data_IF_462704118001
#
_entry.id   IF_462704118001
#
_cell.length_a   1.000
_cell.length_b   1.000
_cell.length_c   1.000
_cell.angle_alpha   90.00
_cell.angle_beta   90.00
_cell.angle_gamma   90.00
#
_symmetry.space_group_name_H-M   'P 1'
#
loop_
_entity.id
_entity.type
_entity.pdbx_description
1 polymer ?
#
# COMPACT_ATOMS: atom_id res chain seq x y z
N UNK A 1 -12.61 -12.70 -17.00
CA UNK A 1 -11.70 -11.74 -16.18
C UNK A 1 -10.90 -12.90 -15.12
N UNK A 2 -10.21 -13.47 -14.77
CA UNK A 2 -9.41 -14.15 -13.99
C UNK A 2 -9.92 -13.21 -12.58
N UNK A 3 -10.88 -14.33 -11.58
CA UNK A 3 -11.33 -14.11 -10.36
C UNK A 3 -9.62 -13.72 -9.51
N UNK A 4 -9.55 -13.04 -8.82
CA UNK A 4 -8.78 -12.90 -8.02
C UNK A 4 -8.34 -13.31 -7.10
N UNK A 5 -7.72 -14.13 -6.13
CA UNK A 5 -7.81 -14.41 -5.00
C UNK A 5 -8.33 -13.86 -3.81
N UNK A 6 -8.56 -12.23 -3.59
CA UNK A 6 -9.21 -11.72 -2.54
C UNK A 6 -10.85 -11.79 -3.40
N UNK A 7 -11.21 -12.44 -4.72
CA UNK A 7 -12.55 -12.62 -4.64
C UNK A 7 -12.96 -13.32 -4.78
N UNK A 8 -12.36 -14.82 -4.65
CA UNK A 8 -12.19 -15.83 -4.33
C UNK A 8 -12.64 -16.07 -3.31
N UNK A 9 -11.67 -15.41 -2.42
CA UNK A 9 -11.47 -16.08 -0.84
C UNK A 9 -12.53 -15.08 0.39
N UNK A 10 -13.29 -13.44 -0.34
CA UNK A 10 -14.28 -12.58 -0.44
C UNK A 10 -15.34 -13.77 -0.31
N UNK A 11 -15.65 -14.40 -1.78
CA UNK A 11 -16.85 -15.20 -1.81
C UNK A 11 -17.24 -16.39 -1.04
N UNK A 12 -15.99 -16.87 -0.68
CA UNK A 12 -16.12 -18.38 0.55
C UNK A 12 -16.58 -17.47 2.06
N UNK A 13 -15.78 -16.73 2.35
CA UNK A 13 -15.99 -15.67 3.48
C UNK A 13 -17.21 -15.06 3.69
N UNK A 14 -18.01 -14.53 2.44
CA UNK A 14 -19.70 -14.63 2.14
C UNK A 14 -20.54 -15.74 2.40
N UNK A 15 -20.55 -16.82 1.89
CA UNK A 15 -20.81 -17.84 2.04
C UNK A 15 -20.85 -18.50 3.24
N UNK A 16 -19.29 -18.99 3.99
CA UNK A 16 -19.39 -18.92 5.41
C UNK A 16 -19.90 -18.11 6.67
N UNK A 17 -19.65 -16.83 6.31
CA UNK A 17 -20.80 -15.88 7.38
C UNK A 17 -21.98 -16.05 7.42
N UNK A 18 -22.59 -16.44 6.55
CA UNK A 18 -24.54 -17.23 6.38
C UNK A 18 -24.71 -18.37 7.36
N UNK A 19 -23.94 -19.00 7.58
CA UNK A 19 -23.82 -20.49 7.76
C UNK A 19 -24.56 -20.20 9.94
N UNK A 20 -25.15 -20.94 10.11
CA UNK A 20 -25.96 -21.25 11.78
C UNK A 20 -24.93 -22.39 12.41
N UNK A 21 -24.29 -22.95 12.01
CA UNK A 21 -23.58 -24.27 12.74
C UNK A 21 -22.45 -25.04 11.91
N UNK A 22 -21.39 -24.81 12.72
CA UNK A 22 -20.15 -25.59 12.29
C UNK A 22 -20.71 -27.39 12.39
N UNK A 23 -20.19 -27.89 11.01
CA UNK A 23 -20.40 -29.33 11.38
C UNK A 23 -19.08 -29.45 10.47
N UNK A 24 -19.07 -31.03 10.60
CA UNK A 24 -17.24 -31.41 10.08
C UNK A 24 -17.45 -31.69 8.81
N UNK A 25 -18.31 -31.59 8.08
CA UNK A 25 -18.54 -31.57 6.71
C UNK A 25 -18.88 -30.34 5.92
N UNK A 26 -19.36 -29.23 6.61
CA UNK A 26 -19.06 -27.95 6.59
C UNK A 26 -17.88 -27.63 6.12
N UNK A 27 -17.31 -27.30 7.41
CA UNK A 27 -15.58 -27.19 7.26
C UNK A 27 -14.63 -27.70 6.02
N UNK A 28 -15.25 -29.20 6.34
CA UNK A 28 -15.13 -29.67 4.83
C UNK A 28 -14.81 -28.93 3.59
N UNK A 29 -15.77 -28.68 3.30
CA UNK A 29 -16.38 -28.29 1.95
C UNK A 29 -15.68 -26.65 1.68
N UNK A 30 -15.30 -25.51 3.16
CA UNK A 30 -15.03 -24.68 3.12
C UNK A 30 -13.55 -24.69 2.86
N UNK A 31 -12.64 -25.54 3.54
CA UNK A 31 -10.92 -25.66 3.66
C UNK A 31 -10.74 -26.17 1.90
N UNK A 32 -12.16 -27.03 1.12
CA UNK A 32 -11.32 -27.23 -0.03
C UNK A 32 -11.62 -26.55 -0.92
N UNK A 33 -12.75 -24.98 -0.78
CA UNK A 33 -12.78 -24.15 -1.70
C UNK A 33 -11.54 -22.93 -0.70
N UNK A 34 -10.71 -22.80 -0.07
CA UNK A 34 -9.83 -21.72 0.63
C UNK A 34 -8.38 -22.83 -0.44
N UNK A 35 -8.46 -24.19 -0.50
CA UNK A 35 -7.35 -24.54 -0.85
C UNK A 35 -7.38 -24.14 -2.51
N UNK A 36 -8.47 -24.51 -2.85
CA UNK A 36 -8.30 -24.21 -4.48
C UNK A 36 -8.20 -22.95 -4.75
N UNK A 37 -9.12 -21.73 -4.08
CA UNK A 37 -8.22 -20.71 -4.35
C UNK A 37 -6.85 -20.05 -3.96
N UNK A 38 -6.28 -21.03 -2.73
CA UNK A 38 -4.33 -20.57 -2.82
C UNK A 38 -4.20 -20.93 -4.07
N UNK A 39 -3.94 -22.46 -4.23
CA UNK A 39 -3.50 -23.26 -5.09
C UNK A 39 -3.77 -22.27 -7.03
N UNK A 40 -4.83 -22.03 -7.30
CA UNK A 40 -4.97 -20.71 -8.28
C UNK A 40 -4.48 -19.63 -7.67
N UNK A 41 -4.29 -18.67 -6.78
CA UNK A 41 -3.10 -18.23 -6.38
C UNK A 41 -1.61 -18.48 -6.90
N UNK A 42 -1.07 -19.53 -7.40
CA UNK A 42 -0.12 -19.84 -7.21
C UNK A 42 0.74 -20.16 -5.95
N UNK A 43 -0.22 -20.25 -5.07
CA UNK A 43 0.65 -20.58 -3.59
C UNK A 43 1.20 -22.33 -3.83
N UNK A 44 2.31 -22.64 -3.29
CA UNK A 44 3.14 -23.69 -3.40
C UNK A 44 2.05 -24.82 -2.85
N UNK A 45 2.24 -25.96 -3.12
CA UNK A 45 1.29 -27.13 -2.80
C UNK A 45 1.73 -27.80 -1.48
N UNK A 46 2.91 -27.38 -0.93
CA UNK A 46 3.54 -27.86 0.31
C UNK A 46 3.06 -27.10 0.94
N UNK A 47 2.98 -25.74 1.17
CA UNK A 47 2.19 -24.02 2.10
C UNK A 47 0.93 -24.49 2.04
N UNK A 48 0.26 -24.79 0.67
CA UNK A 48 -1.33 -24.88 0.74
C UNK A 48 -1.78 -26.58 1.68
N UNK A 49 -0.62 -27.32 1.82
CA UNK A 49 -1.39 -28.26 3.09
C UNK A 49 -1.18 -27.89 4.08
N UNK A 50 0.44 -27.34 4.66
CA UNK A 50 0.12 -27.52 5.97
C UNK A 50 -0.55 -26.03 6.40
N UNK A 51 -1.03 -25.12 5.40
CA UNK A 51 -1.72 -24.26 5.77
C UNK A 51 -3.20 -24.51 6.51
N UNK A 52 -3.78 -25.61 5.53
CA UNK A 52 -5.34 -26.62 5.51
C UNK A 52 -5.30 -26.96 6.60
N UNK A 53 -4.08 -28.18 6.60
CA UNK A 53 -3.76 -28.59 8.18
C UNK A 53 -4.25 -27.59 9.65
N UNK A 54 -3.14 -26.86 9.97
CA UNK A 54 -3.57 -25.57 10.44
C UNK A 54 -4.91 -25.01 10.48
N UNK A 55 -5.34 -24.50 9.34
CA UNK A 55 -6.95 -24.16 9.70
C UNK A 55 -8.13 -24.75 10.23
N UNK A 56 -7.64 -26.58 9.91
CA UNK A 56 -8.56 -27.66 10.31
C UNK A 56 -8.38 -27.73 11.81
N UNK A 57 -7.03 -28.06 12.28
CA UNK A 57 -6.93 -28.31 13.71
C UNK A 57 -7.67 -27.22 14.49
N UNK A 58 -7.03 -25.91 14.06
CA UNK A 58 -7.54 -24.41 15.04
C UNK A 58 -8.90 -24.76 14.76
N UNK A 59 -10.00 -24.78 14.16
CA UNK A 59 -11.26 -24.97 13.58
C UNK A 59 -12.22 -25.90 13.96
N UNK A 60 -11.42 -27.14 14.74
CA UNK A 60 -11.97 -28.24 15.23
C UNK A 60 -11.81 -28.39 17.03
N UNK A 61 -11.44 -27.63 17.51
CA UNK A 61 -10.55 -27.31 19.03
C UNK A 61 -11.24 -26.21 19.09
N UNK A 62 -12.24 -25.19 18.36
CA UNK A 62 -12.57 -24.08 19.20
C UNK A 62 -13.97 -24.63 19.50
N UNK A 63 -14.66 -24.42 20.62
CA UNK A 63 -15.98 -24.22 21.42
C UNK A 63 -16.40 -22.68 20.93
N UNK A 64 -17.87 -22.75 20.06
CA UNK A 64 -18.20 -20.95 19.92
C UNK A 64 -17.97 -20.74 20.92
N UNK A 65 -17.65 -19.79 21.33
CA UNK A 65 -17.37 -18.80 22.52
C UNK A 65 -18.09 -17.29 21.76
N UNK A 66 -19.46 -17.10 22.27
CA UNK A 66 -19.76 -15.92 22.44
C UNK A 66 -20.70 -15.60 21.14
N UNK A 67 -20.94 -14.48 21.12
CA UNK A 67 -21.93 -13.95 20.16
C UNK A 67 -21.48 -14.11 18.90
N UNK A 68 -20.52 -14.67 17.84
CA UNK A 68 -20.21 -14.64 17.25
C UNK A 68 -20.66 -15.96 16.26
N UNK A 69 -20.67 -15.62 14.71
CA UNK A 69 -21.52 -16.78 14.19
C UNK A 69 -20.06 -17.72 13.91
N UNK A 70 -20.76 -19.20 13.68
CA UNK A 70 -19.48 -20.23 13.55
C UNK A 70 -18.49 -19.73 12.38
N UNK A 71 -19.55 -19.26 11.05
CA UNK A 71 -18.79 -18.61 10.10
C UNK A 71 -17.61 -17.69 9.97
N UNK A 72 -18.03 -16.36 11.02
CA UNK A 72 -17.02 -15.72 11.62
C UNK A 72 -16.13 -16.07 12.28
N UNK A 73 -16.09 -17.56 13.40
CA UNK A 73 -15.44 -17.66 14.01
C UNK A 73 -14.25 -18.41 12.74
N UNK A 74 -14.37 -18.96 12.04
CA UNK A 74 -13.50 -19.30 10.95
C UNK A 74 -12.94 -18.55 9.55
N UNK A 75 -13.56 -17.79 9.61
CA UNK A 75 -12.72 -16.43 9.15
C UNK A 75 -11.78 -15.36 9.65
N UNK A 76 -12.05 -15.82 10.82
CA UNK A 76 -10.23 -15.18 11.81
C UNK A 76 -10.08 -16.21 11.62
N UNK A 77 -10.11 -17.45 11.94
CA UNK A 77 -8.78 -18.43 12.06
C UNK A 77 -8.57 -18.58 10.46
N UNK A 78 -8.95 -18.50 9.72
CA UNK A 78 -8.28 -18.48 8.27
C UNK A 78 -7.13 -17.34 8.42
N UNK A 79 -7.99 -15.88 8.74
CA UNK A 79 -7.51 -14.49 8.32
C UNK A 79 -5.82 -14.91 9.71
N UNK A 80 -5.79 -15.49 10.65
CA UNK A 80 -4.84 -15.56 11.80
C UNK A 80 -3.78 -16.41 11.29
N UNK A 81 -4.20 -17.55 10.23
CA UNK A 81 -3.03 -18.28 10.09
C UNK A 81 -2.58 -17.52 8.85
N UNK A 82 -3.38 -16.98 8.01
CA UNK A 82 -2.47 -15.63 6.59
C UNK A 82 -1.41 -15.38 7.21
N UNK A 83 -2.04 -14.23 7.85
CA UNK A 83 -1.20 -13.25 9.17
C UNK A 83 0.17 -14.27 9.53
N UNK A 84 -0.22 -15.59 10.11
CA UNK A 84 1.27 -15.98 10.45
C UNK A 84 1.91 -16.86 9.79
N UNK A 85 1.41 -16.94 8.46
CA UNK A 85 2.06 -17.39 7.43
C UNK A 85 2.71 -17.15 7.07
N UNK A 86 2.52 -15.30 6.52
CA UNK A 86 3.36 -14.31 6.25
C UNK A 86 4.32 -14.09 6.99
N UNK A 87 4.21 -14.09 8.40
CA UNK A 87 5.03 -13.46 9.31
C UNK A 87 4.29 -12.90 10.14
N UNK A 88 4.73 -12.70 12.30
CA UNK A 88 3.67 -12.09 12.52
C UNK A 88 4.63 -10.63 12.96
N UNK A 89 3.60 -9.80 12.66
CA UNK A 89 3.90 -8.02 12.45
C UNK A 89 4.59 -7.33 11.62
N UNK A 90 5.39 -6.61 11.68
CA UNK A 90 6.05 -5.99 11.17
C UNK A 90 7.96 -5.73 11.25
N UNK A 91 8.41 -6.36 10.22
CA UNK A 91 9.87 -6.46 10.34
C UNK A 91 10.16 -4.78 9.70
N UNK A 92 11.44 -4.37 10.45
CA UNK A 92 12.35 -3.22 9.97
C UNK A 92 13.40 -3.32 9.34
N UNK A 93 14.00 -2.65 8.46
CA UNK A 93 15.24 -2.62 8.54
C UNK A 93 16.20 -2.91 9.34
N UNK A 94 17.23 -3.36 10.15
CA UNK A 94 18.56 -3.67 11.11
C UNK A 94 19.13 -2.52 10.57
N UNK A 95 19.48 -1.35 11.02
CA UNK A 95 20.51 -0.62 11.11
C UNK A 95 21.57 -0.08 12.32
N UNK A 96 21.60 -1.37 13.01
CA UNK A 96 22.39 -1.22 14.73
C UNK A 96 23.46 -1.99 14.25
N UNK A 97 24.55 -0.86 13.13
CA UNK A 97 25.83 -1.59 13.02
C UNK A 97 26.53 0.28 13.09
N UNK A 98 27.87 -0.17 12.69
CA UNK A 98 28.98 1.16 12.68
C UNK A 98 29.05 1.54 11.49
N UNK A 99 28.42 3.40 11.33
CA UNK A 99 28.43 3.49 9.89
C UNK A 99 28.90 3.45 9.03
N UNK A 100 28.85 2.97 7.21
CA UNK A 100 27.53 2.54 6.66
C UNK A 100 27.30 1.30 7.11
N UNK A 101 25.62 1.61 7.74
CA UNK A 101 25.14 0.39 6.82
C UNK A 101 25.05 -0.09 6.20
N UNK A 102 25.46 -1.41 5.40
CA UNK A 102 25.29 -1.62 4.24
C UNK A 102 24.13 -2.52 3.59
N UNK A 103 23.33 -2.12 2.68
CA UNK A 103 22.28 -3.33 2.62
C UNK A 103 22.60 -3.62 1.05
N UNK A 104 22.33 -4.97 0.82
CA UNK A 104 22.61 -6.00 -0.60
C UNK A 104 21.09 -5.74 -1.00
N UNK A 105 21.06 -5.36 -2.28
CA UNK A 105 19.81 -5.36 -2.87
C UNK A 105 19.90 -7.18 -3.72
N UNK A 106 19.17 -8.01 -3.86
CA UNK A 106 19.52 -9.35 -4.12
C UNK A 106 18.25 -10.18 -5.11
N UNK A 107 18.43 -10.60 -6.60
CA UNK A 107 16.91 -11.00 -7.00
C UNK A 107 16.83 -10.55 -8.56
N UNK A 108 16.70 -11.40 -8.98
CA UNK A 108 16.31 -11.60 -10.83
C UNK A 108 16.28 -10.54 -11.46
N UNK A 109 16.38 -10.52 -13.17
CA UNK A 109 16.10 -9.24 -13.70
C UNK A 109 14.80 -9.15 -13.97
N UNK A 110 14.51 -7.94 -13.21
CA UNK A 110 12.68 -7.48 -13.85
C UNK A 110 12.31 -7.75 -12.44
N UNK A 111 12.81 -7.89 -11.38
CA UNK A 111 12.37 -8.01 -9.93
C UNK A 111 12.09 -6.92 -8.85
N UNK A 112 12.44 -6.01 -10.23
CA UNK A 112 12.17 -4.68 -9.45
C UNK A 112 13.44 -3.91 -8.79
N UNK A 113 14.60 -4.42 -8.58
CA UNK A 113 16.01 -4.42 -7.72
C UNK A 113 16.13 -2.18 -7.08
N UNK A 114 16.77 -2.22 -8.89
CA UNK A 114 16.74 -0.68 -9.21
C UNK A 114 15.85 0.16 -8.11
N UNK A 115 14.71 0.04 -9.33
CA UNK A 115 13.22 0.64 -8.21
C UNK A 115 13.35 0.73 -7.04
N UNK A 116 13.60 -0.52 -6.42
CA UNK A 116 13.34 -0.81 -4.88
C UNK A 116 14.45 0.16 -3.97
N UNK A 117 15.23 -0.13 -4.61
CA UNK A 117 16.89 0.74 -3.85
C UNK A 117 16.67 2.03 -4.13
N UNK A 118 16.03 2.85 -5.17
CA UNK A 118 16.16 4.25 -4.98
C UNK A 118 14.48 4.83 -3.74
N UNK A 119 13.41 3.52 -4.09
CA UNK A 119 12.41 3.72 -3.05
C UNK A 119 12.62 3.29 -1.58
N UNK A 120 13.51 2.83 -1.22
CA UNK A 120 13.96 2.71 -0.06
C UNK A 120 15.23 4.06 0.90
N UNK A 121 15.69 4.14 -0.60
CA UNK A 121 16.87 5.56 0.00
C UNK A 121 16.00 6.38 0.62
N UNK A 122 14.58 6.56 -0.38
CA UNK A 122 13.98 7.22 0.21
C UNK A 122 13.27 7.17 1.56
N UNK A 123 12.72 6.31 1.51
CA UNK A 123 11.69 6.11 2.93
C UNK A 123 12.97 6.08 4.13
N UNK A 124 14.13 5.25 3.89
CA UNK A 124 15.08 6.18 4.80
C UNK A 124 16.01 7.41 5.03
N UNK A 125 16.01 8.64 3.92
CA UNK A 125 15.98 9.76 4.30
C UNK A 125 14.67 10.62 4.48
N UNK A 126 13.29 9.91 4.28
CA UNK A 126 12.26 10.62 4.90
C UNK A 126 11.95 10.20 6.31
N UNK A 127 11.71 8.94 6.36
CA UNK A 127 11.49 8.40 7.79
C UNK A 127 12.36 7.88 8.36
N UNK A 128 13.46 7.71 8.37
CA UNK A 128 14.65 7.46 9.40
C UNK A 128 15.75 8.33 9.40
N UNK A 129 15.52 9.32 8.76
CA UNK A 129 16.93 10.57 8.38
C UNK A 129 18.34 10.36 8.48
N UNK A 130 18.15 9.77 7.65
CA UNK A 130 19.39 8.98 7.20
C UNK A 130 20.03 9.55 6.01
N UNK A 131 21.25 9.44 6.04
CA UNK A 131 22.16 10.26 4.91
C UNK A 131 22.32 8.48 4.22
N UNK A 132 22.04 8.48 2.92
CA UNK A 132 22.26 7.37 2.20
C UNK A 132 22.47 7.70 0.88
N UNK A 133 23.73 6.62 0.50
CA UNK A 133 24.62 6.68 -0.78
C UNK A 133 23.62 5.26 -1.30
N UNK A 134 23.77 5.74 -2.76
CA UNK A 134 23.48 4.40 -3.40
C UNK A 134 24.83 4.28 -4.95
N UNK A 135 24.70 2.81 -4.69
CA UNK A 135 25.73 2.43 -5.94
C UNK A 135 24.83 1.06 -6.86
N UNK A 136 25.50 1.26 -8.38
CA UNK A 136 25.48 0.04 -9.13
C UNK A 136 26.55 -0.35 -9.17
N UNK A 137 26.07 -2.16 -8.82
CA UNK A 137 27.23 -3.35 -9.36
C UNK A 137 26.43 -4.25 -10.31
N UNK A 138 25.78 -3.29 -11.30
CA UNK A 138 25.21 -4.00 -12.46
C UNK A 138 25.92 -3.29 -13.36
N UNK A 139 26.81 -3.80 -13.78
CA UNK A 139 27.90 -3.71 -15.01
C UNK A 139 27.44 -4.13 -16.46
N UNK A 140 26.88 -5.31 -16.41
CA UNK A 140 26.25 -5.84 -17.82
C UNK A 140 25.43 -5.11 -18.62
N UNK A 141 24.65 -4.56 -17.84
CA UNK A 141 23.81 -3.54 -18.15
C UNK A 141 23.86 -1.89 -18.09
N UNK A 142 24.50 -0.73 -19.12
CA UNK A 142 25.04 0.22 -18.36
C UNK A 142 23.51 1.00 -18.65
N UNK A 143 22.26 0.88 -18.97
CA UNK A 143 21.61 1.29 -18.73
C UNK A 143 20.33 1.63 -17.39
N UNK A 144 21.18 0.30 -16.57
CA UNK A 144 20.60 0.02 -15.68
C UNK A 144 21.64 1.33 -14.27
N UNK A 145 22.74 1.08 -15.04
CA UNK A 145 23.65 2.33 -13.89
C UNK A 145 22.98 3.60 -14.37
N UNK A 146 22.78 4.35 -15.05
CA UNK A 146 21.72 5.22 -15.43
C UNK A 146 20.63 5.54 -14.64
N UNK A 147 19.74 4.37 -14.99
CA UNK A 147 18.39 4.55 -14.33
C UNK A 147 18.51 4.51 -12.81
N UNK A 148 19.32 3.59 -12.15
CA UNK A 148 19.65 3.65 -10.72
C UNK A 148 20.68 5.51 -10.43
N UNK A 149 21.42 5.92 -11.31
CA UNK A 149 21.40 7.87 -11.20
C UNK A 149 20.37 8.28 -11.05
N UNK A 150 19.14 7.94 -11.87
CA UNK A 150 18.05 9.15 -11.82
C UNK A 150 16.99 9.18 -11.22
N UNK A 151 17.17 7.16 -10.51
CA UNK A 151 16.28 7.07 -9.75
C UNK A 151 16.25 8.02 -8.24
N UNK A 152 17.39 8.25 -8.24
CA UNK A 152 18.52 7.98 -6.95
C UNK A 152 18.21 10.00 -6.73
N UNK A 153 18.55 10.54 -7.65
CA UNK A 153 18.22 11.79 -7.76
C UNK A 153 16.79 12.50 -7.48
N UNK A 154 15.88 11.07 -8.06
CA UNK A 154 14.27 11.73 -7.42
C UNK A 154 14.04 11.46 -5.97
N UNK A 155 15.07 10.40 -5.67
CA UNK A 155 14.83 9.62 -4.22
C UNK A 155 15.50 10.89 -3.04
N UNK A 156 16.14 11.81 -3.32
CA UNK A 156 17.11 12.72 -3.04
C UNK A 156 18.47 12.39 -1.57
N UNK A 157 19.01 10.71 -2.42
CA UNK A 157 19.90 10.28 -2.13
C UNK A 157 21.35 10.67 -3.27
N UNK A 158 22.58 10.45 -2.55
CA UNK A 158 23.75 10.80 -3.20
C UNK A 158 24.01 9.34 -4.17
N UNK A 159 24.47 9.24 -5.31
CA UNK A 159 24.93 8.30 -6.02
C UNK A 159 26.21 7.99 -6.33
N UNK A 160 26.80 7.04 -6.13
CA UNK A 160 28.08 6.48 -6.34
C UNK A 160 28.17 6.12 -8.17
N UNK A 161 29.42 6.66 -8.63
CA UNK A 161 29.31 6.28 -9.69
C UNK A 161 30.17 5.24 -10.04
N UNK A 162 29.66 4.16 -11.03
CA UNK A 162 30.31 2.56 -11.41
C UNK A 162 30.23 3.13 -13.06
N UNK A 163 31.23 2.32 -13.54
CA UNK A 163 31.86 1.93 -15.09
C UNK A 163 31.44 0.58 -15.59
N UNK A 164 30.83 0.39 -16.79
CA UNK A 164 30.46 -0.93 -16.99
C UNK A 164 31.80 -1.97 -17.36
N UNK A 165 33.64 -1.17 -17.31
CA UNK A 165 34.74 -1.67 -17.44
C UNK A 165 35.14 -2.11 -16.27
N UNK A 166 34.50 -1.73 -15.12
CA UNK A 166 34.95 -2.52 -13.23
C UNK A 166 34.61 -3.15 -13.79
N UNK A 167 34.63 -4.03 -11.99
CA UNK A 167 33.76 -5.28 -11.38
C UNK A 167 33.30 -5.00 -10.38
N UNK A 168 32.51 -5.49 -10.14
CA UNK A 168 30.82 -5.70 -9.15
C UNK A 168 31.59 -5.14 -7.85
N UNK A 169 32.76 -6.09 -7.21
CA UNK A 169 33.10 -6.22 -6.10
C UNK A 169 33.98 -5.07 -6.00
N UNK A 170 35.04 -4.46 -7.03
CA UNK A 170 35.65 -3.29 -6.93
C UNK A 170 34.72 -2.11 -6.48
N UNK A 171 33.71 -2.41 -7.52
CA UNK A 171 32.74 -0.89 -7.12
C UNK A 171 32.20 -1.00 -6.09
N UNK A 172 31.85 -2.14 -5.42
CA UNK A 172 31.55 -2.18 -3.90
C UNK A 172 32.17 -1.69 -2.91
N UNK A 173 33.13 -2.09 -3.07
CA UNK A 173 34.10 -1.50 -2.15
C UNK A 173 34.67 -0.67 -1.90
N UNK A 174 35.08 0.25 -3.17
CA UNK A 174 34.89 1.73 -3.69
C UNK A 174 34.12 2.66 -3.26
N UNK A 175 32.98 2.26 -3.15
CA UNK A 175 31.73 2.80 -2.78
C UNK A 175 31.63 2.80 -1.00
N UNK A 176 32.28 1.48 -0.66
CA UNK A 176 31.91 1.94 0.90
C UNK A 176 33.02 2.48 1.45
N UNK A 177 34.38 2.40 0.80
CA UNK A 177 35.56 3.41 1.22
C UNK A 177 35.16 4.54 1.33
N UNK A 178 34.22 5.22 -0.32
CA UNK A 178 33.81 6.74 0.39
C UNK A 178 32.54 7.03 1.31
N UNK A 179 31.66 5.38 0.85
CA UNK A 179 30.70 6.06 2.05
C UNK A 179 31.26 6.41 3.88
N UNK A 180 32.00 5.52 3.68
CA UNK A 180 33.05 5.67 5.33
C UNK A 180 32.87 7.24 5.42
N UNK A 181 34.12 7.84 4.61
CA UNK A 181 35.10 8.83 4.36
C UNK A 181 34.32 9.87 4.16
N UNK A 182 32.69 10.10 3.86
CA UNK A 182 31.41 10.76 3.67
C UNK A 182 30.73 10.95 4.81
N UNK A 183 31.25 9.77 5.43
CA UNK A 183 30.12 9.71 6.88
C UNK A 183 28.37 9.66 6.10
N UNK A 184 28.34 8.54 5.61
CA UNK A 184 27.40 8.39 5.03
C UNK A 184 26.79 7.06 6.25
N UNK A 185 25.51 7.14 6.38
CA UNK A 185 24.65 5.85 7.29
C UNK A 185 24.74 4.74 6.74
N UNK A 186 23.93 4.86 5.70
CA UNK A 186 23.43 3.45 4.94
C UNK A 186 24.26 3.36 3.52
N UNK A 187 24.47 2.46 3.06
CA UNK A 187 25.21 2.05 1.39
C UNK A 187 24.02 1.09 0.99
N UNK A 188 23.33 1.84 0.08
CA UNK A 188 22.57 0.53 -0.41
C UNK A 188 23.48 0.08 -2.32
N UNK A 189 23.39 -1.09 -1.86
CA UNK A 189 24.29 -2.16 -3.49
C UNK A 189 23.05 -2.45 -4.50
N UNK A 190 22.65 -1.45 -5.41
CA UNK A 190 22.01 -2.62 -6.23
C UNK A 190 23.25 -4.06 -7.50
N UNK A 191 22.37 -5.14 -7.46
CA UNK A 191 23.29 -6.03 -7.87
C UNK A 191 22.73 -6.34 -9.15
N UNK A 192 23.69 -6.99 -10.11
CA UNK A 192 22.74 -7.41 -11.16
C UNK A 192 21.90 -8.20 -11.67
N UNK A 193 21.38 -8.75 -12.41
CA UNK A 193 20.24 -9.54 -12.31
C UNK A 193 20.15 -9.98 -13.75
N UNK A 194 20.07 -11.43 -13.87
CA UNK A 194 19.97 -11.95 -15.01
C UNK A 194 18.71 -12.90 -15.15
N UNK A 195 18.17 -13.02 -16.12
CA UNK A 195 17.09 -13.62 -16.67
C UNK A 195 16.64 -15.05 -16.04
N UNK A 196 17.64 -16.02 -15.81
CA UNK A 196 17.85 -17.01 -15.04
C UNK A 196 18.67 -17.09 -14.30
N UNK A 197 18.16 -17.97 -13.15
CA UNK A 197 19.42 -18.71 -11.90
C UNK A 197 20.32 -19.43 -12.86
N UNK A 198 21.80 -18.82 -12.93
CA UNK A 198 22.94 -19.76 -13.20
C UNK A 198 24.11 -19.34 -12.48
N UNK A 199 24.61 -20.32 -12.65
CA UNK A 199 26.11 -20.48 -11.28
C UNK A 199 27.02 -19.45 -11.46
N UNK A 200 27.09 -18.75 -12.14
CA UNK A 200 27.91 -17.22 -12.90
C UNK A 200 26.86 -15.93 -11.75
N UNK A 201 25.81 -16.18 -12.06
CA UNK A 201 25.06 -15.01 -11.24
C UNK A 201 25.24 -15.60 -9.34
N UNK A 202 25.19 -16.86 -8.98
CA UNK A 202 25.11 -16.87 -8.07
C UNK A 202 26.62 -17.00 -6.86
N UNK A 203 27.79 -17.15 -7.79
CA UNK A 203 29.30 -17.04 -7.67
C UNK A 203 29.32 -15.63 -7.47
N UNK A 204 29.23 -14.81 -8.21
CA UNK A 204 29.31 -13.23 -8.08
C UNK A 204 28.55 -12.36 -7.17
N UNK A 205 27.21 -13.25 -6.80
CA UNK A 205 26.55 -12.13 -5.67
C UNK A 205 26.96 -12.86 -3.94
N UNK A 206 27.45 -13.59 -4.16
CA UNK A 206 28.18 -14.44 -2.86
C UNK A 206 29.52 -13.76 -2.83
N UNK A 207 30.46 -13.13 -4.09
CA UNK A 207 31.51 -12.86 -3.69
C UNK A 207 31.52 -11.22 -3.48
N UNK A 208 30.61 -10.38 -3.90
CA UNK A 208 30.09 -9.10 -3.30
C UNK A 208 29.63 -9.31 -2.17
N UNK A 209 28.26 -10.25 -1.77
CA UNK A 209 28.33 -10.16 0.37
C UNK A 209 29.50 -10.61 0.79
N UNK A 210 29.89 -11.12 0.62
CA UNK A 210 31.42 -11.73 1.66
C UNK A 210 32.19 -10.33 1.49
N UNK A 211 32.78 -9.35 0.45
CA UNK A 211 33.36 -8.32 0.32
C UNK A 211 32.83 -6.91 0.81
N UNK A 212 31.37 -7.12 1.12
CA UNK A 212 31.08 -5.77 1.76
C UNK A 212 30.36 -6.02 3.28
N UNK A 213 30.35 -7.57 3.59
CA UNK A 213 29.91 -7.48 4.63
C UNK A 213 28.32 -7.12 5.10
N UNK A 214 27.27 -7.21 4.54
CA UNK A 214 26.40 -6.38 4.40
C UNK A 214 25.42 -6.59 5.93
N UNK A 215 24.75 -5.58 6.52
CA UNK A 215 24.06 -5.71 7.45
C UNK A 215 22.67 -6.75 6.99
N UNK A 216 22.14 -6.25 5.85
CA UNK A 216 21.22 -6.78 5.45
C UNK A 216 20.91 -7.11 4.30
N UNK A 217 20.66 -8.56 3.79
CA UNK A 217 20.73 -9.11 2.51
C UNK A 217 19.18 -9.16 1.87
N UNK A 218 18.67 -8.11 1.07
CA UNK A 218 17.20 -8.04 0.91
C UNK A 218 17.19 -9.01 -0.68
N UNK A 219 16.20 -9.76 -0.46
CA UNK A 219 15.65 -10.70 -1.61
C UNK A 219 14.39 -10.03 -2.38
N UNK A 220 14.83 -9.43 -3.57
CA UNK A 220 13.79 -8.42 -4.20
C UNK A 220 12.82 -9.22 -5.20
N UNK A 221 11.97 -9.56 -5.00
CA UNK A 221 11.02 -10.56 -6.19
C UNK A 221 9.58 -10.21 -6.07
N UNK A 222 9.32 -10.16 -7.92
CA UNK A 222 8.22 -9.84 -8.32
C UNK A 222 7.07 -10.93 -8.15
N UNK A 223 6.08 -10.00 -7.25
CA UNK A 223 4.61 -10.72 -6.65
C UNK A 223 4.10 -11.51 -7.92
N UNK A 224 4.08 -11.02 -9.03
CA UNK A 224 3.60 -11.81 -10.26
C UNK A 224 4.47 -12.93 -10.61
N UNK A 225 5.33 -13.58 -10.57
CA UNK A 225 6.31 -14.63 -10.83
C UNK A 225 5.31 -15.59 -10.62
N UNK A 226 4.23 -16.03 -9.40
CA UNK A 226 3.70 -17.04 -9.53
C UNK A 226 5.05 -18.34 -8.85
N UNK A 227 4.95 -19.65 -9.57
CA UNK A 227 5.75 -20.73 -8.88
C UNK A 227 7.32 -20.19 -9.44
N UNK A 228 7.66 -19.42 -10.23
CA UNK A 228 8.97 -19.23 -10.83
C UNK A 228 9.83 -18.31 -9.18
N UNK A 229 8.89 -17.87 -8.42
CA UNK A 229 9.10 -17.11 -7.76
C UNK A 229 9.79 -17.59 -6.30
N UNK A 230 9.11 -18.90 -6.15
CA UNK A 230 9.57 -20.01 -5.55
C UNK A 230 10.65 -20.90 -5.53
N UNK A 231 11.06 -21.00 -6.93
CA UNK A 231 12.11 -21.76 -7.29
C UNK A 231 13.51 -20.98 -7.37
N UNK A 232 13.36 -19.79 -7.38
CA UNK A 232 14.11 -18.30 -7.45
C UNK A 232 14.22 -17.88 -5.95
N UNK A 233 13.46 -17.67 -4.57
CA UNK A 233 13.44 -17.78 -3.69
C UNK A 233 14.39 -18.67 -2.90
N UNK A 234 13.96 -20.00 -3.13
CA UNK A 234 14.97 -21.33 -3.00
C UNK A 234 16.66 -21.26 -2.97
N UNK A 235 16.80 -21.09 -4.62
CA UNK A 235 18.27 -20.50 -4.83
C UNK A 235 19.01 -19.52 -4.43
N UNK A 236 18.10 -18.73 -4.07
CA UNK A 236 18.23 -17.43 -3.50
C UNK A 236 19.02 -17.50 -1.95
N UNK A 237 17.99 -18.17 -1.31
CA UNK A 237 17.99 -18.93 0.49
C UNK A 237 19.51 -19.79 0.47
N UNK A 238 19.47 -20.61 -0.44
CA UNK A 238 20.49 -21.81 -0.75
C UNK A 238 21.86 -21.23 -0.63
N UNK A 239 22.16 -20.12 -1.52
CA UNK A 239 23.20 -19.28 -2.04
C UNK A 239 23.52 -17.83 -0.59
N UNK A 240 22.71 -17.32 -0.17
CA UNK A 240 22.97 -16.17 1.02
C UNK A 240 22.09 -16.25 2.25
N UNK A 241 22.60 -15.50 3.41
CA UNK A 241 21.91 -15.34 4.34
C UNK A 241 20.77 -14.27 3.94
N UNK A 242 19.67 -14.51 3.96
CA UNK A 242 18.83 -13.34 3.92
C UNK A 242 18.25 -12.55 4.51
N UNK A 243 17.92 -11.50 4.89
CA UNK A 243 17.60 -10.83 6.07
C UNK A 243 15.93 -10.66 5.93
N UNK A 244 15.90 -10.21 5.05
CA UNK A 244 14.37 -10.12 4.46
C UNK A 244 14.17 -10.13 2.98
N UNK A 245 12.89 -9.88 2.78
CA UNK A 245 12.24 -10.08 1.30
C UNK A 245 11.72 -8.77 0.90
N UNK A 246 11.30 -8.41 -0.06
CA UNK A 246 10.89 -6.66 -0.99
C UNK A 246 9.83 -7.31 -1.92
N UNK A 247 8.78 -7.52 -1.65
CA UNK A 247 7.73 -8.07 -2.75
C UNK A 247 7.37 -6.53 -3.58
N UNK A 248 7.84 -7.04 -4.78
CA UNK A 248 7.20 -5.67 -5.96
C UNK A 248 6.10 -6.27 -6.38
N UNK A 249 5.75 -4.86 -7.57
CA UNK A 249 4.44 -5.09 -8.02
C UNK A 249 3.57 -5.52 -7.00
N UNK A 250 2.96 -5.27 -6.41
CA UNK A 250 1.67 -5.68 -5.66
C UNK A 250 0.49 -5.24 -6.33
N UNK A 251 0.58 -4.02 -6.36
CA UNK A 251 -0.52 -3.31 -7.23
C UNK A 251 -0.94 -4.08 -8.39
N UNK A 252 -0.56 -4.51 -9.15
CA UNK A 252 -0.66 -5.89 -10.42
C UNK A 252 -0.79 -7.57 -10.12
N UNK A 253 -0.69 -7.74 -8.78
CA UNK A 253 -0.60 -8.60 -8.05
C UNK A 253 -2.23 -8.97 -7.80
N UNK A 254 -2.57 -9.56 -8.75
CA UNK A 254 -4.24 -10.49 -8.97
C UNK A 254 -3.79 -11.45 -8.04
N UNK A 255 -3.14 -12.04 -7.86
CA UNK A 255 -3.28 -13.12 -7.14
C UNK A 255 -2.74 -13.98 -5.56
N UNK A 256 -1.66 -12.53 -5.08
CA UNK A 256 -1.52 -12.60 -4.06
C UNK A 256 -0.86 -13.53 -2.70
N UNK A 257 -0.85 -14.54 -3.85
CA UNK A 257 0.12 -16.21 -3.60
C UNK A 257 1.56 -16.01 -3.07
N UNK A 258 2.09 -14.94 -3.58
CA UNK A 258 3.92 -15.21 -3.67
C UNK A 258 4.25 -14.97 -2.17
N UNK A 259 3.59 -13.88 -1.51
CA UNK A 259 3.78 -13.23 -0.09
C UNK A 259 4.15 -14.81 0.71
N UNK A 260 2.55 -15.54 1.21
CA UNK A 260 3.03 -16.76 1.36
C UNK A 260 4.06 -17.82 0.79
N UNK A 261 4.47 -18.13 0.10
CA UNK A 261 5.05 -18.96 -0.99
C UNK A 261 6.70 -18.53 -0.02
N UNK A 262 7.12 -17.22 -1.05
CA UNK A 262 8.30 -16.89 -0.35
C UNK A 262 8.85 -16.93 0.84
N UNK A 263 7.67 -16.29 1.63
CA UNK A 263 8.25 -16.31 2.97
C UNK A 263 8.46 -17.51 3.63
N UNK A 264 7.27 -18.37 3.37
CA UNK A 264 7.53 -19.91 4.25
C UNK A 264 8.75 -20.48 3.81
N UNK A 265 9.39 -20.15 2.01
CA UNK A 265 10.79 -21.04 1.73
C UNK A 265 11.86 -20.54 2.01
N UNK A 266 11.52 -19.17 2.22
CA UNK A 266 13.32 -18.33 2.66
C UNK A 266 13.10 -18.70 4.57
N UNK A 267 12.27 -18.14 4.68
CA UNK A 267 11.70 -18.34 6.38
C UNK A 267 12.71 -16.98 6.60
N UNK A 268 13.16 -15.56 5.82
CA UNK A 268 13.08 -14.51 5.73
C UNK A 268 12.11 -13.70 6.01
N UNK A 269 11.61 -12.53 7.35
CA UNK A 269 11.04 -11.70 6.56
C UNK A 269 10.38 -11.01 5.80
N UNK A 270 9.37 -10.85 5.45
CA UNK A 270 8.75 -9.88 4.49
C UNK A 270 9.08 -8.21 5.20
N UNK A 271 9.62 -7.63 4.62
CA UNK A 271 9.72 -5.91 5.09
C UNK A 271 9.10 -5.05 4.38
N UNK A 272 8.97 -4.45 2.91
CA UNK A 272 8.31 -3.90 2.22
C UNK A 272 7.69 -4.71 1.33
N UNK A 273 6.85 -3.82 0.59
CA UNK A 273 5.80 -4.07 -0.23
C UNK A 273 5.77 -2.77 -1.29
N UNK A 274 6.30 -2.87 -2.74
CA UNK A 274 6.12 -2.22 -3.87
C UNK A 274 4.66 -2.07 -4.26
N UNK A 275 4.00 -0.89 -3.85
CA UNK A 275 2.34 -0.56 -3.61
C UNK A 275 2.27 -0.01 -5.27
N UNK A 276 3.12 0.36 -6.01
CA UNK A 276 3.22 0.90 -7.30
C UNK A 276 4.19 1.87 -7.64
N UNK A 277 4.49 1.79 -9.04
CA UNK A 277 5.34 2.18 -9.68
C UNK A 277 6.16 4.09 -9.40
N UNK A 278 5.58 4.72 -8.53
CA UNK A 278 5.76 5.92 -8.02
C UNK A 278 7.25 5.13 -6.98
N UNK A 279 7.99 6.76 -6.71
CA UNK A 279 9.01 6.42 -5.92
C UNK A 279 8.69 6.53 -4.43
N UNK A 280 7.45 6.69 -4.06
CA UNK A 280 6.73 6.72 -3.02
C UNK A 280 6.23 5.27 -2.50
N UNK A 281 6.01 4.78 -3.73
CA UNK A 281 5.33 3.54 -3.47
C UNK A 281 6.41 2.09 -2.94
N UNK A 282 6.62 2.51 -1.37
CA UNK A 282 6.86 1.12 -0.86
C UNK A 282 6.66 1.63 0.37
N UNK A 283 6.04 0.62 1.51
CA UNK A 283 5.00 0.39 2.30
C UNK A 283 5.77 -0.90 2.72
N UNK A 284 6.02 -0.59 4.09
CA UNK A 284 6.47 -1.91 5.37
C UNK A 284 5.13 -2.71 5.40
N UNK A 285 5.71 -4.17 4.98
CA UNK A 285 4.92 -5.18 5.26
C UNK A 285 4.13 -5.19 6.38
N UNK A 286 2.83 -4.92 6.46
CA UNK A 286 2.44 -5.78 7.74
C UNK A 286 1.54 -7.26 7.49
N UNK A 287 1.95 -8.57 8.10
CA UNK A 287 1.15 -9.67 7.43
C UNK A 287 -0.53 -9.56 7.70
N UNK A 288 -1.12 -8.47 8.76
CA UNK A 288 -2.50 -8.69 9.14
C UNK A 288 -3.47 -7.91 7.88
N UNK A 289 -2.63 -6.79 7.68
CA UNK A 289 -3.30 -5.66 6.71
C UNK A 289 -3.71 -6.34 5.70
N UNK A 290 -2.16 -7.28 5.14
CA UNK A 290 -2.70 -8.28 3.64
C UNK A 290 -3.54 -9.15 3.66
N UNK A 291 -3.33 -10.17 4.85
CA UNK A 291 -4.55 -11.13 5.30
C UNK A 291 -5.75 -10.35 4.89
N UNK A 292 -6.05 -9.48 5.53
CA UNK A 292 -7.28 -8.42 5.44
C UNK A 292 -7.58 -8.33 4.49
N UNK A 293 -7.10 -7.33 2.98
CA UNK A 293 -6.81 -7.64 1.93
C UNK A 293 -6.96 -8.72 0.95
N UNK A 294 -6.51 -9.90 1.30
CA UNK A 294 -6.79 -11.17 0.77
C UNK A 294 -7.90 -11.81 0.58
N UNK A 295 -8.68 -11.23 2.24
CA UNK A 295 -9.64 -11.95 2.03
C UNK A 295 -11.42 -11.18 2.27
N UNK A 296 -10.54 -9.71 1.10
CA UNK A 296 -11.19 -8.44 1.11
C UNK A 296 -12.46 -7.87 1.75
N UNK A 297 -11.14 -7.82 3.09
CA UNK A 297 -12.44 -6.84 4.06
C UNK A 297 -11.69 -5.15 4.53
N UNK A 298 -10.85 -5.38 3.47
CA UNK A 298 -10.46 -3.95 3.32
C UNK A 298 -9.44 -3.69 3.84
N UNK A 299 -8.76 -2.13 3.80
CA UNK A 299 -7.44 -2.01 5.02
C UNK A 299 -7.91 -0.68 5.39
N UNK A 300 -8.92 -0.74 6.26
CA UNK A 300 -9.24 0.50 6.99
C UNK A 300 -8.20 1.06 7.42
N UNK A 301 -7.60 0.95 8.50
CA UNK A 301 -6.03 1.07 8.94
C UNK A 301 -5.40 1.86 8.13
N UNK A 302 -5.06 1.49 7.29
CA UNK A 302 -4.22 2.06 5.88
C UNK A 302 -4.85 3.00 5.28
N UNK A 303 -6.30 3.17 4.81
CA UNK A 303 -6.94 4.53 4.84
C UNK A 303 -6.70 5.20 5.68
N UNK A 304 -7.25 5.02 6.75
CA UNK A 304 -7.43 6.21 7.93
C UNK A 304 -6.00 6.67 8.13
N UNK A 305 -4.79 5.99 8.09
CA UNK A 305 -3.52 6.35 8.12
C UNK A 305 -3.42 7.70 7.41
N UNK A 306 -3.33 7.17 5.82
CA UNK A 306 -3.25 8.18 4.74
C UNK A 306 -4.39 9.66 4.74
N UNK A 307 -5.47 9.04 5.49
CA UNK A 307 -6.42 10.19 5.62
C UNK A 307 -5.18 11.37 6.45
N UNK A 308 -4.66 10.81 7.97
CA UNK A 308 -4.60 11.14 8.77
C UNK A 308 -3.30 12.01 8.26
N UNK A 309 -2.36 11.58 7.85
CA UNK A 309 -1.36 11.63 7.24
C UNK A 309 -0.88 12.78 6.23
N UNK A 310 -2.37 13.23 5.08
CA UNK A 310 -2.85 14.09 4.43
C UNK A 310 -3.44 14.81 5.10
N UNK A 311 -3.83 14.95 6.38
CA UNK A 311 -4.94 16.06 6.39
C UNK A 311 -3.55 17.23 7.16
N UNK A 312 -3.85 18.36 6.28
CA UNK A 312 -3.40 19.51 7.23
C UNK A 312 -3.82 19.93 8.27
N UNK A 313 -3.56 19.75 9.13
CA UNK A 313 -3.62 19.90 10.69
C UNK A 313 -4.36 21.14 10.91
N UNK A 314 -3.49 22.37 9.80
CA UNK A 314 -3.73 23.50 10.06
C UNK A 314 -5.06 23.78 9.32
N UNK A 315 -5.05 22.74 8.36
CA UNK A 315 -6.67 24.09 7.72
C UNK A 315 -7.63 22.73 8.57
N UNK A 316 -6.94 21.55 9.21
CA UNK A 316 -8.23 20.71 10.03
C UNK A 316 -8.93 21.93 11.06
N UNK A 317 -8.08 22.33 11.58
CA UNK A 317 -7.92 23.13 12.94
C UNK A 317 -9.01 24.53 12.57
N UNK A 318 -7.99 25.31 11.28
CA UNK A 318 -8.84 26.25 11.05
C UNK A 318 -10.66 26.11 10.63
N UNK A 319 -10.99 25.14 10.07
CA UNK A 319 -12.26 24.81 9.69
C UNK A 319 -12.75 24.14 10.65
N UNK A 320 -12.53 23.61 12.19
CA UNK A 320 -13.32 23.37 13.29
C UNK A 320 -13.46 24.58 14.04
N UNK A 321 -12.59 26.13 13.88
CA UNK A 321 -12.42 27.14 14.40
C UNK A 321 -13.98 27.72 13.70
N UNK A 322 -13.71 27.75 12.44
CA UNK A 322 -14.44 28.36 11.57
C UNK A 322 -16.15 27.61 11.86
N UNK A 323 -16.16 26.46 12.24
CA UNK A 323 -17.69 25.64 12.75
C UNK A 323 -18.01 26.38 13.61
N UNK A 324 -16.86 26.68 14.72
CA UNK A 324 -17.27 27.31 16.12
C UNK A 324 -17.69 28.69 15.89
N UNK A 325 -17.00 29.48 15.56
CA UNK A 325 -17.03 31.09 15.42
C UNK A 325 -18.34 31.04 14.85
N UNK A 326 -19.25 30.61 13.74
CA UNK A 326 -20.25 30.77 12.72
C UNK A 326 -19.98 31.36 11.87
N UNK A 327 -18.64 31.22 11.29
CA UNK A 327 -18.16 31.60 9.68
C UNK A 327 -19.47 30.08 9.00
N UNK A 328 -19.18 31.17 7.79
CA UNK A 328 -19.99 29.65 6.94
C UNK A 328 -18.97 28.90 6.60
N UNK A 329 -19.20 27.61 5.61
CA UNK A 329 -18.52 27.00 4.52
C UNK A 329 -18.88 28.08 3.69
N UNK A 330 -17.49 28.28 3.07
CA UNK A 330 -17.49 29.13 1.56
C UNK A 330 -16.74 28.25 0.51
N UNK A 331 -16.73 28.38 -0.75
CA UNK A 331 -16.31 28.32 -1.65
C UNK A 331 -14.75 28.09 -1.78
N UNK A 332 -14.03 28.37 -0.83
CA UNK A 332 -12.68 28.52 -0.69
C UNK A 332 -12.61 27.15 0.26
N UNK A 333 -13.32 26.96 0.80
CA UNK A 333 -13.13 26.12 1.76
C UNK A 333 -13.25 24.51 0.92
N UNK A 334 -14.28 24.85 0.40
CA UNK A 334 -14.47 23.54 -0.86
C UNK A 334 -13.64 23.62 -1.92
N UNK A 335 -12.69 24.34 -2.49
CA UNK A 335 -12.00 24.00 -3.35
C UNK A 335 -10.60 23.68 -2.55
N UNK A 336 -10.35 23.82 -1.34
CA UNK A 336 -9.50 23.35 -0.76
C UNK A 336 -9.60 21.81 -0.05
N UNK A 337 -10.92 21.30 0.08
CA UNK A 337 -11.20 20.04 0.05
C UNK A 337 -10.98 19.05 -1.11
N UNK A 338 -11.36 19.48 -2.62
CA UNK A 338 -10.92 19.35 -3.69
C UNK A 338 -9.56 18.61 -3.79
N UNK A 339 -8.71 19.86 -3.74
CA UNK A 339 -7.66 19.66 -3.53
C UNK A 339 -6.66 18.62 -2.51
N UNK A 340 -7.32 18.88 -1.15
CA UNK A 340 -7.26 17.51 -0.53
C UNK A 340 -7.41 16.29 -0.99
N UNK A 341 -8.54 16.31 -1.28
CA UNK A 341 -8.89 14.64 -1.86
C UNK A 341 -7.79 13.88 -3.03
N UNK A 342 -7.41 15.36 -4.40
CA UNK A 342 -6.53 15.41 -4.92
C UNK A 342 -5.27 15.00 -4.90
N UNK A 343 -5.05 15.73 -3.54
CA UNK A 343 -3.33 15.22 -3.21
C UNK A 343 -3.37 13.61 -2.34
N UNK A 344 -4.39 13.42 -1.86
CA UNK A 344 -4.67 12.16 -1.36
C UNK A 344 -4.59 10.64 -2.44
N UNK A 345 -4.06 11.28 -3.62
CA UNK A 345 -4.41 10.10 -4.31
C UNK A 345 -5.05 9.75 -5.83
N UNK A 346 -6.37 11.02 -5.27
CA UNK A 346 -7.64 10.90 -6.22
C UNK A 346 -8.65 9.76 -5.42
N UNK A 347 -9.52 9.52 -6.33
CA UNK A 347 -11.16 9.02 -5.85
C UNK A 347 -10.39 7.07 -5.95
N UNK A 348 -9.73 6.96 -6.74
CA UNK A 348 -9.38 5.36 -7.68
C UNK A 348 -8.33 4.65 -6.04
N UNK A 349 -7.85 5.61 -5.89
CA UNK A 349 -6.60 5.08 -4.55
C UNK A 349 -7.46 5.02 -2.93
N UNK A 350 -8.80 5.67 -2.85
CA UNK A 350 -9.41 5.81 -1.91
C UNK A 350 -10.32 4.71 -1.82
N UNK A 351 -10.79 4.09 -3.02
CA UNK A 351 -11.57 3.13 -3.57
C UNK A 351 -10.65 2.13 -3.67
N UNK A 352 -9.64 1.52 -3.66
CA UNK A 352 -8.60 0.16 -3.43
C UNK A 352 -8.76 -0.12 -1.99
N UNK A 353 -8.56 0.69 -1.17
CA UNK A 353 -8.91 0.39 0.43
C UNK A 353 -9.81 0.12 0.75
N UNK A 354 -11.22 0.31 0.34
CA UNK A 354 -12.47 0.44 1.07
C UNK A 354 -12.45 -1.32 1.02
N UNK A 355 -13.38 -1.80 1.86
CA UNK A 355 -13.85 -3.41 1.64
C UNK A 355 -14.98 -3.48 0.94
N UNK A 356 -14.81 -4.54 0.41
CA UNK A 356 -15.18 -4.79 -1.10
C UNK A 356 -16.52 -4.39 -1.47
N UNK A 357 -17.45 -4.52 -0.44
CA UNK A 357 -19.04 -4.48 -0.78
C UNK A 357 -19.15 -2.94 -0.73
N UNK A 358 -18.25 -1.93 -0.31
CA UNK A 358 -18.07 -0.50 -0.55
C UNK A 358 -17.81 -0.62 -2.00
N UNK A 359 -16.79 -0.84 -2.49
CA UNK A 359 -15.80 -1.01 -3.27
C UNK A 359 -16.95 -1.58 -4.72
N UNK A 360 -17.47 -2.63 -4.59
CA UNK A 360 -18.35 -3.03 -5.27
C UNK A 360 -19.78 -2.34 -5.85
N UNK A 361 -20.14 -1.34 -4.96
CA UNK A 361 -21.19 -0.08 -5.40
C UNK A 361 -20.78 0.84 -6.26
N UNK A 362 -19.53 0.75 -5.79
CA UNK A 362 -18.65 2.41 -6.87
C UNK A 362 -17.81 2.09 -8.09
N UNK A 363 -17.68 0.33 -8.34
CA UNK A 363 -17.44 0.25 -9.47
C UNK A 363 -18.32 0.48 -10.68
N UNK A 364 -19.25 0.99 -10.18
CA UNK A 364 -20.95 0.92 -11.44
C UNK A 364 -20.06 2.86 -11.62
N UNK A 365 -19.31 3.78 -10.99
CA UNK A 365 -19.26 4.51 -11.49
C UNK A 365 -17.99 4.98 -11.97
N UNK A 366 -17.81 5.49 -12.93
CA UNK A 366 -16.88 6.23 -14.30
C UNK A 366 -15.86 6.82 -13.44
N UNK A 367 -14.96 6.07 -12.95
CA UNK A 367 -13.76 7.00 -12.02
C UNK A 367 -13.18 8.19 -13.21
N UNK A 368 -13.04 7.85 -14.20
CA UNK A 368 -12.42 9.07 -15.09
C UNK A 368 -13.17 10.05 -15.07
N UNK A 369 -14.51 9.83 -15.19
CA UNK A 369 -15.57 10.65 -15.56
C UNK A 369 -15.44 11.90 -14.36
N UNK A 370 -15.66 10.83 -13.04
CA UNK A 370 -15.57 11.86 -11.74
C UNK A 370 -14.56 12.60 -11.64
N UNK A 371 -13.06 12.19 -11.59
CA UNK A 371 -11.98 13.19 -11.86
C UNK A 371 -12.25 14.11 -12.46
N UNK A 372 -12.47 14.05 -13.87
CA UNK A 372 -13.10 14.85 -15.14
C UNK A 372 -13.86 16.22 -14.50
N UNK A 373 -14.75 15.49 -13.98
CA UNK A 373 -15.89 16.51 -12.92
C UNK A 373 -14.92 17.06 -11.94
N UNK A 374 -14.39 16.58 -11.22
CA UNK A 374 -13.26 17.49 -10.06
C UNK A 374 -12.74 18.92 -10.67
N UNK A 375 -11.96 18.46 -11.57
CA UNK A 375 -11.18 19.54 -12.47
C UNK A 375 -12.07 20.50 -12.96
N UNK A 376 -13.04 19.99 -13.50
CA UNK A 376 -13.91 21.57 -13.71
C UNK A 376 -14.34 22.02 -12.89
N UNK A 377 -14.80 21.22 -11.85
CA UNK A 377 -15.37 22.29 -10.40
C UNK A 377 -14.24 23.29 -10.02
N UNK A 378 -13.05 23.26 -10.25
CA UNK A 378 -11.44 23.04 -9.73
C UNK A 378 -11.51 24.48 -11.08
N UNK A 379 -11.72 24.28 -11.70
CA UNK A 379 -11.23 25.39 -13.06
C UNK A 379 -12.46 26.40 -12.73
N UNK A 380 -13.93 26.30 -12.57
CA UNK A 380 -15.07 27.31 -12.27
C UNK A 380 -14.85 27.87 -10.95
N UNK A 381 -13.87 27.17 -9.74
CA UNK A 381 -14.11 27.84 -8.80
C UNK A 381 -13.04 29.06 -8.78
N UNK A 382 -11.74 28.56 -9.48
CA UNK A 382 -10.30 29.37 -10.10
C UNK A 382 -11.36 30.79 -10.99
N UNK A 383 -12.03 30.17 -11.57
CA UNK A 383 -12.82 31.71 -12.41
C UNK A 383 -13.72 32.76 -12.01
N UNK A 384 -13.96 32.84 -10.64
CA UNK A 384 -14.25 33.21 -9.58
C UNK A 384 -13.19 34.50 -8.86
N UNK A 385 -13.95 35.34 -8.41
CA UNK A 385 -13.49 36.43 -7.89
C UNK A 385 -13.01 35.70 -5.92
N UNK A 386 -12.12 36.44 -5.32
CA UNK A 386 -12.07 36.00 -3.91
C UNK A 386 -13.62 36.44 -3.10
N UNK A 387 -14.30 37.50 -3.28
CA UNK A 387 -15.32 38.00 -3.00
C UNK A 387 -16.84 36.84 -3.30
N UNK A 388 -16.56 36.55 -4.53
CA UNK A 388 -17.41 35.41 -4.95
C UNK A 388 -17.32 34.48 -3.90
N UNK A 389 -16.43 33.80 -4.20
CA UNK A 389 -15.68 32.57 -3.32
C UNK A 389 -16.48 32.59 -1.74
N UNK A 390 -16.13 33.79 -1.25
CA UNK A 390 -16.93 34.00 -0.09
C UNK A 390 -18.02 33.95 0.39
N UNK A 391 -18.77 34.87 -0.24
CA UNK A 391 -20.28 34.82 -0.63
C UNK A 391 -20.99 34.35 -1.87
N UNK A 392 -20.98 33.83 -2.05
CA UNK A 392 -21.92 32.92 -3.54
C UNK A 392 -22.75 33.42 -4.03
N UNK A 393 -23.61 33.99 -2.77
CA UNK A 393 -25.15 34.62 -3.08
C UNK A 393 -25.01 35.33 -4.00
N UNK A 394 -24.09 35.99 -4.27
CA UNK A 394 -23.66 37.41 -4.86
C UNK A 394 -23.82 36.97 -6.64
N UNK A 395 -23.71 35.74 -6.74
CA UNK A 395 -23.82 35.33 -8.36
C UNK A 395 -24.85 34.75 -8.85
N UNK A 396 -25.13 36.28 -9.75
CA UNK A 396 -26.25 36.38 -10.45
C UNK A 396 -26.06 35.95 -11.81
N UNK A 397 -26.93 35.98 -12.82
CA UNK A 397 -26.90 35.41 -13.83
C UNK A 397 -25.76 36.33 -14.59
N UNK A 398 -25.46 37.32 -14.85
CA UNK A 398 -24.21 38.11 -15.53
C UNK A 398 -22.81 37.58 -15.04
N UNK A 399 -22.26 37.49 -13.17
CA UNK A 399 -21.39 36.67 -12.86
C UNK A 399 -21.29 35.19 -13.49
N UNK A 400 -22.29 34.76 -13.66
CA UNK A 400 -22.51 33.01 -13.78
C UNK A 400 -22.06 32.96 -15.40
N UNK A 401 -22.71 33.78 -16.26
CA UNK A 401 -22.16 33.80 -17.34
C UNK A 401 -20.28 34.25 -17.68
N UNK A 402 -19.80 35.18 -17.18
CA UNK A 402 -18.89 35.86 -17.22
C UNK A 402 -17.35 34.25 -16.24
N UNK A 403 -18.33 33.36 -15.22
CA UNK A 403 -17.20 32.27 -14.50
C UNK A 403 -17.22 31.51 -15.66
N UNK A 404 -18.19 31.21 -16.34
CA UNK A 404 -18.76 30.08 -17.24
C UNK A 404 -17.81 30.19 -18.19
N UNK A 405 -17.54 31.60 -18.97
CA UNK A 405 -16.54 31.82 -19.79
C UNK A 405 -15.23 31.99 -19.40
N UNK A 406 -14.62 32.40 -18.41
CA UNK A 406 -13.45 31.80 -17.52
C UNK A 406 -12.89 30.80 -17.66
N UNK A 407 -14.08 30.08 -17.13
CA UNK A 407 -13.47 28.70 -16.78
C UNK A 407 -13.52 27.33 -18.27
N UNK A 408 -14.32 27.90 -19.29
CA UNK A 408 -14.54 27.21 -20.31
C UNK A 408 -15.44 26.01 -20.57
N UNK A 409 -17.12 26.18 -19.59
CA UNK A 409 -17.78 25.73 -19.72
C UNK A 409 -19.31 25.96 -19.46
N UNK A 410 -20.50 25.19 -19.68
CA UNK A 410 -21.31 25.90 -19.72
C UNK A 410 -22.11 26.54 -18.75
N UNK A 411 -22.96 27.69 -18.95
CA UNK A 411 -23.53 28.05 -17.96
C UNK A 411 -24.33 27.39 -16.30
N UNK A 412 -24.69 26.26 -17.16
CA UNK A 412 -25.18 25.02 -16.73
C UNK A 412 -24.57 24.54 -15.29
N UNK A 413 -22.88 24.50 -16.19
CA UNK A 413 -22.25 23.82 -15.16
C UNK A 413 -21.93 23.93 -13.80
N UNK A 414 -21.46 26.04 -13.95
CA UNK A 414 -21.74 26.79 -12.74
C UNK A 414 -23.47 26.86 -11.75
N UNK A 415 -24.25 26.52 -12.28
CA UNK A 415 -25.45 26.25 -11.57
C UNK A 415 -25.11 25.11 -11.03
N UNK A 416 -24.70 23.99 -11.71
CA UNK A 416 -24.95 22.60 -10.80
C UNK A 416 -23.75 22.15 -10.11
N UNK A 417 -22.99 23.07 -10.09
CA UNK A 417 -21.86 23.42 -8.80
C UNK A 417 -22.24 24.23 -7.59
N UNK A 418 -23.17 25.37 -7.86
CA UNK A 418 -23.42 26.31 -6.89
C UNK A 418 -24.82 25.62 -5.84
N UNK A 419 -25.56 24.73 -6.47
CA UNK A 419 -26.70 23.68 -6.24
C UNK A 419 -26.08 22.96 -4.96
N UNK A 420 -25.01 21.97 -5.91
CA UNK A 420 -24.19 21.03 -5.34
C UNK A 420 -23.28 21.72 -3.39
N UNK A 421 -23.17 22.57 -3.90
CA UNK A 421 -22.46 23.60 -2.92
C UNK A 421 -23.41 24.22 -1.96
N UNK A 422 -24.45 24.46 -2.35
CA UNK A 422 -25.65 24.86 -1.04
C UNK A 422 -26.27 23.28 -0.59
N UNK A 423 -26.74 22.51 -1.00
CA UNK A 423 -26.68 21.28 -0.35
C UNK A 423 -25.73 20.73 0.35
N UNK A 424 -24.27 21.13 0.64
CA UNK A 424 -23.18 20.76 1.64
C UNK A 424 -23.26 21.90 2.52
N UNK A 425 -23.67 22.84 2.11
CA UNK A 425 -23.75 23.86 3.22
C UNK A 425 -25.09 23.50 4.43
N UNK A 426 -26.35 23.16 3.68
CA UNK A 426 -27.36 22.86 4.38
C UNK A 426 -27.20 21.88 5.07
N UNK A 427 -26.44 20.33 4.79
CA UNK A 427 -25.95 19.22 5.52
C UNK A 427 -25.01 19.97 6.96
N UNK A 428 -23.97 20.35 6.31
CA UNK A 428 -23.27 21.14 7.62
C UNK A 428 -24.07 22.03 8.70
N UNK A 429 -24.99 22.43 8.26
CA UNK A 429 -25.63 23.46 9.20
C UNK A 429 -26.42 22.36 9.84
N UNK A 430 -27.32 21.47 9.48
CA UNK A 430 -28.17 20.55 10.67
C UNK A 430 -26.92 19.46 11.26
N UNK A 431 -25.78 19.23 10.78
CA UNK A 431 -24.97 18.74 11.54
C UNK A 431 -24.72 19.56 12.77
N UNK A 432 -24.65 20.75 13.08
CA UNK A 432 -24.27 21.98 13.75
C UNK A 432 -25.38 21.55 14.77
N UNK A 433 -26.69 21.75 14.26
CA UNK A 433 -27.66 21.58 15.54
C UNK A 433 -27.95 20.35 16.05
N UNK A 434 -26.70 19.25 16.45
CA UNK A 434 -27.15 17.74 17.51
C UNK A 434 -27.29 16.61 16.36
N UNK A 435 -27.43 17.11 15.20
CA UNK A 435 -27.78 15.82 14.23
C UNK A 435 -26.98 14.79 14.10
N UNK A 436 -25.05 15.08 14.56
CA UNK A 436 -24.33 13.79 14.80
C UNK A 436 -24.85 13.16 15.71
N UNK A 437 -25.43 13.53 16.62
CA UNK A 437 -25.53 12.44 18.00
C UNK A 437 -26.57 11.40 17.21
N UNK A 438 -27.48 12.16 16.93
CA UNK A 438 -28.78 11.48 16.27
C UNK A 438 -28.35 10.58 14.85
N UNK A 439 -27.78 10.69 13.88
CA UNK A 439 -27.15 10.47 13.07
C UNK A 439 -26.55 9.02 13.41
N UNK A 440 -25.80 9.14 14.28
CA UNK A 440 -24.87 7.95 14.91
C UNK A 440 -25.79 7.09 15.96
N UNK A 441 -26.63 7.29 16.29
CA UNK A 441 -27.84 6.68 16.90
C UNK A 441 -28.38 6.18 15.76
N UNK A 442 -28.49 6.48 14.86
CA UNK A 442 -29.42 5.85 13.72
C UNK A 442 -28.59 4.63 12.75
N UNK A 443 -26.91 4.67 12.87
CA UNK A 443 -25.96 4.32 12.46
C UNK A 443 -24.94 3.32 13.28
N UNK A 444 -25.72 3.54 14.60
CA UNK A 444 -25.36 2.63 15.94
C UNK A 444 -26.85 1.58 15.83
N UNK A 445 -27.84 1.96 15.65
CA UNK A 445 -28.77 0.78 15.35
C UNK A 445 -28.49 -0.51 14.88
N UNK A 446 -27.63 -0.53 14.33
CA UNK A 446 -26.82 -1.85 13.91
C UNK A 446 -25.84 -1.91 15.11
N UNK A 447 -26.32 -2.62 16.01
CA UNK A 447 -25.63 -3.31 17.26
C UNK A 447 -24.84 -4.26 16.46
N UNK A 448 -23.36 -4.00 16.98
CA UNK A 448 -22.36 -5.02 16.91
C UNK A 448 -21.38 -4.64 16.02
N UNK A 449 -20.63 -3.88 16.98
CA UNK A 449 -19.11 -2.96 16.62
C UNK A 449 -18.58 -2.73 17.90
N UNK A 450 -17.86 -3.63 18.62
CA UNK A 450 -17.54 -3.04 19.78
C UNK A 450 -16.94 -1.87 20.33
N UNK A 451 -17.14 -1.07 21.38
CA UNK A 451 -15.88 -0.49 21.92
C UNK A 451 -14.77 0.25 21.42
N UNK A 452 -14.47 1.26 21.04
CA UNK A 452 -13.46 2.23 21.13
C UNK A 452 -12.62 2.35 22.43
N UNK A 453 -11.44 1.61 23.13
CA UNK A 453 -10.89 2.26 24.62
C UNK A 453 -10.36 3.24 24.22
N UNK A 454 -10.48 4.43 24.82
CA UNK A 454 -9.31 5.10 25.32
C UNK A 454 -9.99 6.97 24.61
N UNK A 455 -10.92 7.30 25.63
CA UNK A 455 -11.36 8.08 26.10
C UNK A 455 -11.72 8.84 27.25
N UNK A 456 -10.61 9.26 28.07
CA UNK A 456 -11.12 9.91 29.74
C UNK A 456 -12.76 10.82 30.01
N UNK A 457 -13.11 10.40 30.71
CA UNK A 457 -14.01 11.40 31.13
C UNK A 457 -14.15 12.48 31.83
#
# INVERSE_FOLDING_TARGET
MANTLSEKLSRVVRQISGQARITESNVADMLREVRMALLEADVALPVVRDFIARVKDRALGQEVVGSLTPGQVLVSIVQRELSATMGEGVSDINLATQPPAVILMAGLQGAGKTTTTAKLAKHLITKRKKKVLTVSADVYRPAAIEQLKSVTAQAGAEWFPSDPGQQPVQIALAALAYARNHYFDVLLVDTAGRLAIDEALMNEIKALHAAVNPVETLFVVDAMLGQDAINTAKAFKDALPLTGIVLTKTDGDSRGGAALSVRQITGAPIKFAGTSEKIDGLEAFDAERHAGRMLGMGDIVALVEQVTANVDMQAAQKMAEKLKSGDGFDLNDFLSQIQQMKQMGGLSSLMDKMPGQVAAKAKDMDLGRAEKEMVKKQGIIHSMTPRERAKPDIIKATRKRRIAMGAGVQVQDVNRLLNEFGQMQDMMKKMRGGGLMKMMKKLGGMKGMGGFPGMPR
#
